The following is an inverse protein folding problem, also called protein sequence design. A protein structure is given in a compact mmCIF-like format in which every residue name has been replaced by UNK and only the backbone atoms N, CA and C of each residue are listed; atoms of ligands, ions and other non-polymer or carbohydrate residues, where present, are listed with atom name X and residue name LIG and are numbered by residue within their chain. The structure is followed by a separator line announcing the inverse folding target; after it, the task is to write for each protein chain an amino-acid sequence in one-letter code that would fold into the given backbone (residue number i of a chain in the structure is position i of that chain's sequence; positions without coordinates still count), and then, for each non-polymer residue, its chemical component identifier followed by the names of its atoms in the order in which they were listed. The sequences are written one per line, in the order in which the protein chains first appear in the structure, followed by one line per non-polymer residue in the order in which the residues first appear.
data_IF_745656471866
#
_entry.id   IF_745656471866
#
_cell.length_a   1.000
_cell.length_b   1.000
_cell.length_c   1.000
_cell.angle_alpha   90.00
_cell.angle_beta   90.00
_cell.angle_gamma   90.00
#
_symmetry.space_group_name_H-M   'P 1'
#
loop_
_entity.id
_entity.type
_entity.pdbx_description
1 polymer ?
#
# COMPACT_ATOMS: atom_id res chain seq x y z
N UNK A 1 1.29 -25.82 -11.64
CA UNK A 1 2.89 -26.34 -11.45
C UNK A 1 3.72 -24.65 -11.60
N UNK A 2 3.08 -23.76 -12.03
CA UNK A 2 3.81 -22.65 -12.34
C UNK A 2 4.00 -21.54 -10.33
N UNK A 3 2.56 -21.99 -9.97
CA UNK A 3 2.16 -21.44 -8.83
C UNK A 3 3.42 -22.32 -7.60
N UNK A 4 3.60 -23.89 -7.78
CA UNK A 4 4.35 -24.42 -6.74
C UNK A 4 6.03 -24.02 -7.05
N UNK A 5 6.18 -23.98 -8.21
CA UNK A 5 7.42 -23.61 -8.58
C UNK A 5 7.94 -22.30 -7.90
N UNK A 6 7.06 -21.51 -8.12
CA UNK A 6 7.81 -19.72 -7.29
C UNK A 6 7.30 -20.32 -6.10
N UNK A 7 6.68 -20.73 -5.68
CA UNK A 7 6.62 -20.94 -4.06
C UNK A 7 7.59 -21.25 -3.29
N UNK A 8 7.86 -22.98 -4.06
CA UNK A 8 9.52 -23.69 -3.87
C UNK A 8 10.70 -22.14 -4.36
N UNK A 9 10.80 -21.78 -5.11
CA UNK A 9 11.77 -20.68 -5.03
C UNK A 9 11.81 -19.65 -4.35
N UNK A 10 11.02 -19.07 -3.76
CA UNK A 10 10.79 -18.42 -2.64
C UNK A 10 11.33 -19.00 -1.61
N UNK A 11 10.86 -20.09 -0.86
CA UNK A 11 11.01 -20.70 0.13
C UNK A 11 12.42 -20.77 0.18
N UNK A 12 12.95 -21.42 -0.98
CA UNK A 12 14.75 -22.22 -1.08
C UNK A 12 15.73 -20.46 -0.90
N UNK A 13 14.80 -18.93 -1.78
CA UNK A 13 15.35 -18.03 -1.48
C UNK A 13 15.42 -17.57 -0.49
N UNK A 14 14.43 -17.46 0.27
CA UNK A 14 13.81 -16.98 1.68
C UNK A 14 14.99 -17.67 2.73
N UNK A 15 15.43 -18.58 2.86
CA UNK A 15 15.57 -19.67 3.91
C UNK A 15 17.51 -20.18 3.61
N UNK A 16 17.28 -20.91 2.72
CA UNK A 16 19.17 -21.33 2.58
C UNK A 16 19.73 -20.59 1.87
N UNK A 17 19.70 -19.45 0.58
CA UNK A 17 20.40 -18.75 0.27
C UNK A 17 20.48 -17.40 1.12
N UNK A 18 19.49 -16.43 2.01
CA UNK A 18 19.69 -15.60 2.48
C UNK A 18 20.01 -15.99 3.57
N UNK A 19 20.00 -17.33 4.19
CA UNK A 19 20.69 -17.42 5.77
C UNK A 19 22.26 -18.21 5.36
N UNK A 20 22.64 -18.27 4.23
CA UNK A 20 23.69 -18.51 3.70
C UNK A 20 25.13 -16.75 3.60
N UNK A 21 23.80 -16.41 2.83
CA UNK A 21 24.81 -14.81 2.61
C UNK A 21 24.62 -14.33 4.37
N UNK A 22 24.30 -15.01 5.63
CA UNK A 22 24.21 -13.38 6.48
C UNK A 22 23.17 -12.40 6.76
N UNK A 23 22.01 -12.72 5.83
CA UNK A 23 21.07 -11.49 5.66
C UNK A 23 20.11 -11.69 6.92
N UNK A 24 20.25 -10.45 7.55
CA UNK A 24 19.42 -10.20 8.63
C UNK A 24 17.67 -9.96 8.30
N UNK A 25 17.06 -11.35 8.91
CA UNK A 25 15.71 -11.33 8.57
C UNK A 25 15.07 -9.88 8.84
N UNK A 26 13.66 -9.43 8.32
CA UNK A 26 13.30 -8.06 8.68
C UNK A 26 12.55 -8.35 9.88
N UNK A 27 12.53 -6.95 10.98
CA UNK A 27 11.71 -7.34 12.43
C UNK A 27 10.44 -7.93 12.57
N UNK A 28 10.15 -8.30 13.70
CA UNK A 28 8.83 -9.38 13.48
C UNK A 28 7.79 -8.33 13.36
N UNK A 29 8.03 -7.19 14.14
CA UNK A 29 6.89 -6.42 13.74
C UNK A 29 6.68 -5.99 12.40
N UNK A 30 7.53 -5.92 11.68
CA UNK A 30 7.14 -5.54 10.17
C UNK A 30 6.00 -6.34 9.67
N UNK A 31 5.88 -7.90 9.78
CA UNK A 31 5.25 -8.46 9.50
C UNK A 31 3.69 -8.74 10.04
N UNK A 32 3.63 -7.62 11.28
CA UNK A 32 2.37 -7.29 12.35
C UNK A 32 1.97 -5.77 11.86
N UNK A 33 2.34 -5.32 10.91
CA UNK A 33 1.68 -3.63 10.61
C UNK A 33 0.45 -3.95 10.89
N UNK A 34 -0.28 -4.50 10.03
CA UNK A 34 -1.97 -4.53 10.29
C UNK A 34 -2.50 -4.86 12.04
N UNK A 35 -2.21 -6.31 12.41
CA UNK A 35 -2.54 -5.95 13.68
C UNK A 35 -2.20 -5.16 14.29
N UNK A 36 -0.82 -4.79 14.51
CA UNK A 36 -0.47 -3.71 15.24
C UNK A 36 -1.46 -2.35 15.52
N UNK A 37 -1.95 -1.88 14.08
CA UNK A 37 -1.93 -0.81 13.58
C UNK A 37 -4.22 -1.04 14.20
N UNK A 38 -4.76 -1.89 13.89
CA UNK A 38 -5.91 -2.60 14.56
C UNK A 38 -5.95 -2.40 16.01
N UNK A 39 -5.18 -3.23 16.73
CA UNK A 39 -5.19 -2.63 18.23
C UNK A 39 -4.77 -1.40 19.00
N UNK A 40 -3.59 -0.93 18.56
CA UNK A 40 -3.42 0.13 18.38
C UNK A 40 -4.60 1.47 18.41
N UNK A 41 -5.33 1.04 17.46
CA UNK A 41 -6.91 2.01 17.27
C UNK A 41 -7.93 1.80 18.33
N UNK A 42 -7.87 0.27 18.23
CA UNK A 42 -8.90 0.27 20.05
C UNK A 42 -8.64 0.81 20.96
N UNK A 43 -7.06 1.16 21.14
CA UNK A 43 -6.85 1.41 22.21
C UNK A 43 -7.02 3.16 22.18
N UNK A 44 -6.53 3.50 21.15
CA UNK A 44 -6.53 5.68 20.65
C UNK A 44 -8.00 5.51 20.56
N UNK A 45 -9.07 4.45 20.64
CA UNK A 45 -10.62 4.86 20.64
C UNK A 45 -11.33 4.35 21.93
N UNK A 46 -10.21 4.06 23.14
CA UNK A 46 -10.94 4.22 24.64
C UNK A 46 -11.52 3.40 24.75
N UNK A 47 -11.27 2.24 23.42
CA UNK A 47 -12.29 0.31 23.62
C UNK A 47 -11.59 -0.17 25.07
N UNK A 48 -12.45 -0.86 25.74
CA UNK A 48 -12.25 -1.63 26.39
C UNK A 48 -11.00 -2.83 26.44
N UNK A 49 -10.02 -3.25 27.18
CA UNK A 49 -9.15 -4.30 27.26
C UNK A 49 -9.73 -5.00 28.42
N UNK A 50 -9.57 -6.51 28.56
CA UNK A 50 -9.48 -6.77 29.54
C UNK A 50 -8.33 -7.34 30.20
N UNK A 51 -8.39 -7.99 31.50
CA UNK A 51 -6.67 -7.72 32.03
C UNK A 51 -5.91 -8.63 31.70
N UNK A 52 -6.00 -9.70 31.02
CA UNK A 52 -5.56 -10.70 30.35
C UNK A 52 -5.08 -10.05 29.22
N UNK A 53 -5.66 -9.42 28.42
CA UNK A 53 -5.59 -8.81 27.00
C UNK A 53 -4.43 -7.67 27.09
N UNK A 54 -5.01 -6.59 28.49
CA UNK A 54 -3.68 -5.57 28.65
C UNK A 54 -2.38 -6.61 29.01
N UNK A 55 -2.39 -7.19 29.88
CA UNK A 55 -1.21 -7.98 30.58
C UNK A 55 -0.29 -8.50 29.59
N UNK A 56 -1.15 -9.32 28.60
CA UNK A 56 -0.14 -9.85 27.21
C UNK A 56 0.64 -8.89 26.53
N UNK A 57 -0.84 -7.75 26.22
CA UNK A 57 0.02 -6.63 25.32
C UNK A 57 1.45 -5.32 26.00
N UNK A 58 1.22 -5.49 27.31
CA UNK A 58 2.30 -4.59 28.05
C UNK A 58 3.76 -5.63 28.10
N UNK A 59 3.21 -6.65 27.74
CA UNK A 59 4.73 -7.44 27.24
C UNK A 59 5.76 -6.67 26.62
N UNK A 60 4.58 -6.86 25.13
CA UNK A 60 4.95 -6.19 23.53
C UNK A 60 5.62 -4.53 23.71
N UNK A 61 4.39 -3.90 23.71
CA UNK A 61 5.26 -2.43 23.96
C UNK A 61 4.46 -1.99 25.18
N UNK A 62 5.16 -0.36 25.53
CA UNK A 62 3.96 0.69 26.74
C UNK A 62 2.73 0.40 25.84
N UNK A 63 1.85 0.46 26.45
CA UNK A 63 0.62 0.22 26.23
C UNK A 63 0.19 2.28 26.68
N UNK A 64 0.81 2.89 27.25
CA UNK A 64 0.18 4.39 27.84
C UNK A 64 0.82 5.45 26.24
N UNK A 65 1.29 4.96 25.88
CA UNK A 65 2.28 5.76 24.89
C UNK A 65 1.51 5.00 23.27
N UNK A 66 0.73 4.02 23.37
CA UNK A 66 -0.29 3.79 22.27
C UNK A 66 -0.92 4.73 21.65
N UNK A 67 -1.66 5.64 22.80
CA UNK A 67 -2.66 6.67 22.34
C UNK A 67 -2.28 8.01 21.37
N UNK A 68 -1.00 8.31 22.22
CA UNK A 68 -0.16 9.64 21.92
C UNK A 68 0.26 8.69 20.32
N UNK A 69 0.81 8.00 19.69
CA UNK A 69 1.84 7.28 19.40
C UNK A 69 1.16 6.89 18.02
N UNK A 70 -0.26 7.00 18.28
CA UNK A 70 -1.18 6.75 17.03
C UNK A 70 -1.39 7.12 15.94
N UNK A 71 -1.23 6.96 14.56
CA UNK A 71 -1.28 7.50 13.70
C UNK A 71 -1.98 6.78 12.62
N UNK A 72 -3.83 7.18 12.44
CA UNK A 72 -4.52 6.33 11.73
C UNK A 72 -3.88 6.27 10.10
N UNK A 73 -3.26 6.95 9.23
CA UNK A 73 -2.85 6.90 8.19
C UNK A 73 -1.37 5.90 8.00
N UNK A 74 -0.64 5.66 9.09
CA UNK A 74 0.68 5.21 8.98
C UNK A 74 1.19 4.36 10.56
N UNK A 75 1.20 3.42 10.32
CA UNK A 75 1.72 1.96 11.22
C UNK A 75 3.13 2.09 11.56
N UNK A 76 3.96 2.92 10.91
CA UNK A 76 5.33 3.19 11.26
C UNK A 76 5.22 3.54 13.11
N UNK A 77 4.86 4.77 13.53
CA UNK A 77 4.82 5.22 14.64
C UNK A 77 4.38 4.45 15.96
N UNK A 78 3.51 2.91 15.29
CA UNK A 78 3.33 1.92 16.86
C UNK A 78 4.43 0.93 16.31
N UNK A 79 5.19 0.97 15.05
CA UNK A 79 6.04 -0.16 14.75
C UNK A 79 7.36 0.55 15.85
N UNK A 80 7.39 1.96 15.46
CA UNK A 80 8.64 2.42 16.06
C UNK A 80 8.67 2.58 17.42
N UNK A 81 7.56 2.64 18.20
CA UNK A 81 7.18 2.17 19.68
C UNK A 81 7.45 1.10 20.54
N UNK A 82 6.87 -0.07 19.26
CA UNK A 82 7.14 -1.37 19.56
C UNK A 82 8.72 -1.76 19.86
N UNK A 83 10.09 -1.00 18.74
CA UNK A 83 11.29 -1.34 18.61
C UNK A 83 11.74 -0.72 19.76
N UNK A 84 11.42 0.53 20.15
CA UNK A 84 12.17 1.31 21.11
C UNK A 84 11.55 0.74 22.86
N UNK A 85 10.40 0.26 23.19
CA UNK A 85 9.64 0.45 24.08
C UNK A 85 9.31 -1.02 24.54
N UNK A 86 9.36 -2.53 23.29
CA UNK A 86 8.65 -3.07 23.44
C UNK A 86 9.96 -4.33 23.18
N UNK A 87 9.18 -5.78 23.20
CA UNK A 87 10.36 -6.81 23.36
C UNK A 87 9.39 -7.65 21.86
N UNK A 88 10.83 -7.32 20.86
CA UNK A 88 10.57 -8.21 19.57
C UNK A 88 10.52 -9.66 19.50
N UNK A 89 11.18 -9.87 20.38
CA UNK A 89 11.41 -11.55 20.35
C UNK A 89 10.71 -12.27 21.45
N UNK A 90 9.96 -11.83 22.34
CA UNK A 90 8.69 -12.18 23.11
C UNK A 90 7.73 -12.37 21.89
N UNK A 91 7.37 -11.32 21.40
CA UNK A 91 6.52 -11.34 20.39
C UNK A 91 6.92 -12.42 19.10
N UNK A 92 8.15 -12.49 18.53
CA UNK A 92 8.57 -13.30 17.84
C UNK A 92 7.68 -15.35 18.18
N UNK A 93 8.41 -15.17 19.45
CA UNK A 93 7.99 -16.58 20.27
C UNK A 93 6.43 -16.76 20.71
N UNK A 94 5.82 -15.63 20.90
CA UNK A 94 4.14 -15.65 21.23
C UNK A 94 3.69 -15.44 20.10
N UNK A 95 3.61 -15.33 18.81
CA UNK A 95 2.83 -14.99 17.86
C UNK A 95 1.56 -15.13 17.69
N UNK A 96 1.17 -16.83 18.15
CA UNK A 96 0.22 -17.13 18.42
C UNK A 96 -0.93 -16.34 19.04
N UNK A 97 -0.06 -16.09 20.51
CA UNK A 97 -0.86 -15.35 21.24
C UNK A 97 -1.23 -14.11 21.19
N UNK A 98 -0.55 -13.54 20.01
CA UNK A 98 -0.94 -12.44 19.62
C UNK A 98 -1.74 -11.93 18.54
N UNK A 99 -1.78 -13.12 17.84
CA UNK A 99 -2.43 -13.38 16.74
C UNK A 99 -4.06 -13.86 17.49
N UNK A 100 -4.22 -14.71 18.31
CA UNK A 100 -5.51 -14.70 19.05
C UNK A 100 -5.86 -13.49 19.39
N UNK A 101 -5.27 -12.58 19.98
CA UNK A 101 -5.60 -11.42 20.56
C UNK A 101 -6.25 -10.51 19.52
N UNK A 102 -5.75 -9.97 18.32
CA UNK A 102 -5.91 -9.55 17.27
C UNK A 102 -7.14 -9.85 17.24
N UNK A 103 -7.87 -11.65 17.09
CA UNK A 103 -8.84 -11.79 16.74
C UNK A 103 -10.25 -11.54 17.34
N UNK A 104 -9.46 -11.68 18.52
CA UNK A 104 -10.70 -11.37 20.19
C UNK A 104 -11.15 -9.98 19.99
N UNK A 105 -9.67 -9.29 19.90
CA UNK A 105 -10.17 -7.82 20.17
C UNK A 105 -11.40 -7.47 19.12
N UNK A 106 -10.71 -7.99 17.17
CA UNK A 106 -11.50 -7.44 16.54
C UNK A 106 -13.66 -8.17 16.21
N UNK A 107 -13.46 -9.09 17.18
CA UNK A 107 -14.45 -9.41 17.58
C UNK A 107 -15.30 -8.53 18.58
N UNK A 108 -14.43 -8.50 19.45
CA UNK A 108 -15.25 -7.29 20.34
C UNK A 108 -15.19 -6.03 19.99
N UNK A 109 -14.38 -5.32 18.77
CA UNK A 109 -14.51 -4.48 18.46
C UNK A 109 -14.84 -3.64 16.96
N UNK A 110 -15.46 -4.43 16.45
CA UNK A 110 -15.54 -4.84 14.57
C UNK A 110 -15.80 -3.20 14.06
N UNK A 111 -16.09 -2.45 14.26
CA UNK A 111 -16.30 -0.88 13.85
C UNK A 111 -15.27 -0.48 13.98
N UNK A 112 -14.08 -0.31 15.33
CA UNK A 112 -13.05 0.23 15.56
C UNK A 112 -11.85 -0.30 14.36
N UNK A 113 -11.95 -1.63 13.80
CA UNK A 113 -11.32 -2.50 12.91
C UNK A 113 -11.48 -1.92 11.82
N UNK A 114 -12.87 -1.92 11.30
CA UNK A 114 -13.17 -1.60 10.34
C UNK A 114 -13.11 -0.15 10.08
N UNK A 115 -12.95 0.81 10.58
CA UNK A 115 -12.42 2.23 10.60
C UNK A 115 -11.04 2.33 10.76
N UNK A 116 -10.10 1.42 11.47
CA UNK A 116 -8.86 1.41 11.09
C UNK A 116 -8.32 1.05 9.38
N UNK A 117 -9.15 0.39 8.99
CA UNK A 117 -9.02 -0.51 7.85
C UNK A 117 -8.75 1.00 6.81
N UNK A 118 -10.45 1.52 7.17
CA UNK A 118 -10.55 2.24 6.01
C UNK A 118 -9.86 3.67 6.11
N UNK A 119 -9.31 3.99 7.36
CA UNK A 119 -8.55 5.20 7.64
C UNK A 119 -7.08 4.77 6.91
N UNK A 120 -6.80 2.99 7.18
CA UNK A 120 -5.95 3.04 6.57
C UNK A 120 -5.73 3.35 4.78
N UNK A 121 -6.35 2.54 4.63
CA UNK A 121 -6.78 2.31 2.60
C UNK A 121 -7.08 3.62 2.17
N UNK A 122 -7.92 4.54 2.67
CA UNK A 122 -8.29 5.56 2.18
C UNK A 122 -7.60 6.29 0.62
N UNK A 123 -6.35 6.26 0.97
CA UNK A 123 -5.53 7.23 -0.04
C UNK A 123 -5.92 6.03 -1.38
N UNK A 124 -5.93 5.25 -1.36
CA UNK A 124 -5.96 4.13 -2.27
C UNK A 124 -7.42 4.39 -3.65
N UNK A 125 -8.02 4.44 -2.76
CA UNK A 125 -9.88 5.25 -3.26
C UNK A 125 -10.29 6.77 -3.34
N UNK A 126 -10.14 6.85 -2.13
CA UNK A 126 -10.14 8.93 -1.97
C UNK A 126 -9.39 9.84 -2.95
N UNK A 127 -9.88 10.35 -4.22
CA UNK A 127 -9.58 11.37 -4.81
C UNK A 127 -8.76 12.32 -3.92
N UNK A 128 -8.98 13.02 -3.07
CA UNK A 128 -9.04 13.93 -2.32
C UNK A 128 -7.61 13.99 -1.26
N UNK A 129 -7.34 12.50 -1.38
CA UNK A 129 -5.87 12.28 -0.21
C UNK A 129 -4.65 12.68 -2.22
N UNK A 130 -4.07 13.42 -1.72
CA UNK A 130 -2.59 13.69 -2.24
C UNK A 130 -1.48 12.69 -1.62
N UNK A 131 -0.58 12.12 -2.44
CA UNK A 131 0.45 11.57 -2.41
C UNK A 131 1.67 13.49 -1.61
N UNK A 132 2.30 12.84 -0.67
CA UNK A 132 3.01 13.55 -0.25
C UNK A 132 4.00 13.62 -1.42
N UNK A 133 4.62 15.07 -2.40
CA UNK A 133 6.06 14.44 -2.92
C UNK A 133 7.08 14.41 -2.37
N UNK A 134 7.76 13.64 -2.84
CA UNK A 134 9.05 13.14 -2.14
C UNK A 134 9.90 14.06 -1.63
N UNK A 135 10.29 15.06 -1.09
CA UNK A 135 11.13 16.16 -0.39
C UNK A 135 12.53 15.57 -1.38
N UNK A 136 13.09 16.50 -2.22
CA UNK A 136 14.73 16.67 -2.39
C UNK A 136 15.68 17.04 -1.58
N UNK A 137 15.13 16.70 0.05
CA UNK A 137 16.05 16.72 1.27
C UNK A 137 16.26 15.60 1.72
N UNK A 138 17.75 15.55 1.60
CA UNK A 138 18.38 14.56 2.34
C UNK A 138 18.46 15.44 4.31
N UNK A 139 17.99 14.48 4.89
CA UNK A 139 18.39 14.75 6.17
C UNK A 139 20.11 14.30 6.88
N UNK A 140 20.48 15.21 7.46
CA UNK A 140 21.63 14.98 8.39
C UNK A 140 21.43 13.52 8.57
N UNK A 141 22.78 12.52 8.93
CA UNK A 141 22.61 11.22 9.23
C UNK A 141 23.95 10.89 10.12
N UNK A 142 23.92 9.85 10.86
CA UNK A 142 24.90 9.17 11.61
C UNK A 142 25.79 8.60 10.89
N UNK A 143 25.82 8.73 9.17
CA UNK A 143 26.97 8.85 8.49
C UNK A 143 27.95 9.60 8.06
N UNK A 144 27.25 10.84 8.66
CA UNK A 144 27.93 12.12 7.94
C UNK A 144 27.36 12.78 6.17
N UNK A 145 26.27 12.13 5.80
CA UNK A 145 25.37 12.21 4.65
C UNK A 145 24.66 13.55 4.97
N UNK A 146 25.04 15.13 3.74
CA UNK A 146 24.37 15.92 3.81
C UNK A 146 23.89 16.67 2.32
N UNK A 147 22.83 17.43 2.39
CA UNK A 147 23.04 17.94 1.34
C UNK A 147 23.74 19.45 0.84
N UNK A 148 24.53 18.67 0.34
CA UNK A 148 25.63 19.82 -0.54
C UNK A 148 25.15 20.16 -2.09
N UNK A 149 24.09 21.00 -2.68
CA UNK A 149 23.37 21.33 -3.60
C UNK A 149 24.61 22.25 -4.52
N UNK A 150 25.03 21.99 -5.48
CA UNK A 150 26.04 22.37 -6.64
C UNK A 150 25.03 23.36 -7.11
N UNK A 151 23.82 23.42 -7.12
CA UNK A 151 22.37 23.80 -8.60
C UNK A 151 22.67 25.55 -7.22
N UNK A 152 22.41 26.16 -8.59
CA UNK A 152 21.97 27.96 -7.86
C UNK A 152 20.95 28.11 -7.31
N UNK A 153 20.85 28.88 -6.34
CA UNK A 153 19.52 29.13 -5.55
C UNK A 153 18.55 29.45 -6.84
N UNK A 154 18.47 30.47 -7.42
CA UNK A 154 17.36 30.26 -8.57
C UNK A 154 16.39 29.36 -8.99
N UNK A 155 17.81 28.21 -9.42
CA UNK A 155 17.33 27.19 -9.89
C UNK A 155 16.32 26.03 -9.08
N UNK A 156 16.92 25.99 -7.56
CA UNK A 156 16.16 25.54 -6.37
C UNK A 156 14.91 25.97 -6.31
N UNK A 157 15.04 27.47 -5.51
CA UNK A 157 13.66 27.87 -6.11
C UNK A 157 12.43 27.67 -6.49
N UNK A 158 12.95 27.29 -8.08
CA UNK A 158 12.28 26.87 -9.51
C UNK A 158 11.63 25.67 -9.17
N UNK A 159 12.86 25.24 -9.02
CA UNK A 159 12.29 23.62 -8.63
C UNK A 159 11.16 23.38 -7.01
N UNK A 160 11.65 23.94 -6.10
CA UNK A 160 10.54 24.18 -5.02
C UNK A 160 9.44 24.56 -5.45
N UNK A 161 9.43 25.42 -6.34
CA UNK A 161 8.35 25.76 -6.40
C UNK A 161 7.19 25.11 -7.26
N UNK A 162 7.44 24.46 -8.57
CA UNK A 162 7.13 23.19 -9.65
C UNK A 162 6.68 22.22 -8.25
N UNK A 163 7.73 21.68 -7.52
CA UNK A 163 7.04 20.54 -6.42
C UNK A 163 6.20 21.18 -5.66
N UNK A 164 5.75 22.46 -5.49
CA UNK A 164 4.27 22.94 -4.67
C UNK A 164 3.29 23.16 -5.47
N UNK A 165 2.86 23.21 -6.88
CA UNK A 165 1.89 23.54 -7.92
C UNK A 165 1.03 22.26 -8.09
N UNK A 166 1.13 21.18 -7.73
CA UNK A 166 0.03 20.66 -7.34
C UNK A 166 -1.10 20.88 -6.21
N UNK A 167 -0.09 21.61 -5.38
CA UNK A 167 -0.82 21.58 -3.95
C UNK A 167 -2.03 22.92 -4.11
N UNK A 168 -1.62 24.19 -5.37
CA UNK A 168 -2.19 25.10 -5.45
C UNK A 168 -3.15 25.17 -7.00
N UNK A 169 -2.57 23.65 -7.59
CA UNK A 169 -3.75 23.76 -8.84
C UNK A 169 -4.24 22.47 -8.71
N UNK A 170 -5.80 22.20 -8.18
CA UNK A 170 -6.57 21.04 -7.68
C UNK A 170 -6.36 19.93 -9.23
N UNK A 171 -6.36 20.45 -9.92
CA UNK A 171 -6.55 19.38 -11.43
C UNK A 171 -5.05 18.97 -11.40
N UNK A 172 -4.12 19.59 -11.24
CA UNK A 172 -2.59 18.83 -11.24
C UNK A 172 -2.33 18.36 -9.76
N UNK A 173 -3.06 18.48 -8.49
CA UNK A 173 -2.90 17.69 -7.50
C UNK A 173 -3.38 16.44 -7.27
N UNK A 174 -4.14 15.79 -8.48
CA UNK A 174 -5.07 14.68 -9.38
C UNK A 174 -4.09 13.79 -9.54
N UNK A 175 -2.75 14.39 -10.33
CA UNK A 175 -1.60 13.60 -10.92
C UNK A 175 -1.13 12.60 -9.49
N UNK A 176 -1.59 13.14 -8.41
CA UNK A 176 -0.69 12.97 -7.05
C UNK A 176 -1.64 11.98 -6.37
N UNK A 177 -3.07 12.23 -6.60
CA UNK A 177 -3.92 11.07 -6.26
C UNK A 177 -4.10 9.45 -6.24
N UNK A 178 -3.75 8.69 -5.62
CA UNK A 178 -3.98 7.23 -6.27
C UNK A 178 -5.13 6.58 -6.46
N UNK A 179 -6.09 7.08 -5.72
CA UNK A 179 -7.36 7.56 -5.79
C UNK A 179 -7.59 8.39 -7.01
N UNK A 180 -7.43 8.76 -7.64
CA UNK A 180 -7.83 8.87 -9.16
C UNK A 180 -7.59 8.52 -10.02
N UNK A 181 -6.68 7.60 -10.24
CA UNK A 181 -5.89 5.96 -11.09
C UNK A 181 -6.86 5.13 -10.76
N UNK A 182 -7.42 5.10 -9.42
CA UNK A 182 -8.20 3.70 -9.01
C UNK A 182 -9.58 4.21 -9.82
N UNK A 183 -10.22 5.52 -9.38
CA UNK A 183 -11.48 5.79 -10.23
C UNK A 183 -11.26 5.78 -11.80
N UNK A 184 -10.06 6.59 -12.52
CA UNK A 184 -10.13 6.16 -14.08
C UNK A 184 -9.84 4.38 -14.24
N UNK A 185 -8.85 3.88 -13.50
CA UNK A 185 -9.08 2.37 -13.64
C UNK A 185 -10.46 1.49 -13.82
N UNK A 186 -11.37 2.10 -12.97
CA UNK A 186 -12.85 1.35 -13.03
C UNK A 186 -13.49 2.07 -13.62
N UNK A 187 -13.62 3.40 -14.35
CA UNK A 187 -14.19 3.91 -15.30
C UNK A 187 -13.60 3.10 -16.72
N UNK A 188 -12.01 3.01 -16.74
CA UNK A 188 -12.02 2.38 -18.45
C UNK A 188 -12.75 1.21 -18.45
N UNK A 189 -12.28 0.17 -17.17
CA UNK A 189 -13.45 -1.10 -17.18
C UNK A 189 -14.47 -1.13 -17.45
N UNK A 190 -15.29 -0.09 -17.01
CA UNK A 190 -16.46 0.05 -17.22
C UNK A 190 -17.04 0.63 -18.74
N UNK A 191 -16.25 1.35 -18.82
CA UNK A 191 -16.26 1.64 -21.19
C UNK A 191 -15.82 0.51 -21.60
N UNK A 192 -14.55 -0.34 -21.27
CA UNK A 192 -14.71 -1.68 -22.11
C UNK A 192 -15.28 -3.15 -21.67
N UNK A 193 -16.21 -3.02 -20.82
CA UNK A 193 -17.53 -3.84 -20.54
C UNK A 193 -18.59 -3.42 -21.67
N UNK A 194 -18.76 -2.10 -21.54
CA UNK A 194 -19.92 -1.29 -22.18
C UNK A 194 -19.51 -1.73 -23.91
N UNK A 195 -18.36 -1.62 -24.35
CA UNK A 195 -17.73 -1.55 -25.41
C UNK A 195 -17.90 -3.31 -25.96
N UNK A 196 -18.35 -4.43 -24.97
CA UNK A 196 -18.03 -5.61 -25.11
C UNK A 196 -16.95 -6.40 -25.63
N UNK A 197 -15.33 -5.63 -24.73
CA UNK A 197 -14.22 -6.20 -24.90
C UNK A 197 -13.94 -7.11 -23.64
N UNK A 198 -12.45 -7.50 -24.02
CA UNK A 198 -11.90 -8.24 -22.66
C UNK A 198 -11.82 -7.33 -21.64
N UNK A 199 -11.99 -7.49 -20.51
CA UNK A 199 -11.40 -6.81 -19.30
C UNK A 199 -10.34 -7.64 -18.77
N UNK A 200 -9.72 -8.78 -18.95
CA UNK A 200 -8.40 -9.54 -18.57
C UNK A 200 -7.43 -8.43 -17.89
N UNK A 201 -6.92 -7.67 -19.09
CA UNK A 201 -5.71 -7.01 -18.94
C UNK A 201 -5.95 -6.25 -17.46
N UNK A 202 -6.97 -6.08 -16.95
CA UNK A 202 -7.30 -5.18 -15.50
C UNK A 202 -7.13 -5.54 -14.90
N UNK A 203 -7.58 -7.17 -14.59
CA UNK A 203 -7.18 -8.65 -13.53
C UNK A 203 -5.66 -7.75 -12.79
N UNK A 204 -4.59 -8.19 -13.01
CA UNK A 204 -3.60 -7.44 -12.33
C UNK A 204 -3.27 -6.68 -11.57
N UNK A 205 -3.69 -5.72 -12.54
CA UNK A 205 -3.96 -4.54 -11.71
C UNK A 205 -4.69 -3.89 -10.22
N UNK A 206 -6.34 -4.55 -11.00
CA UNK A 206 -7.10 -5.31 -9.79
C UNK A 206 -6.82 -6.37 -8.50
N UNK A 207 -5.70 -6.49 -8.75
CA UNK A 207 -5.15 -7.85 -8.04
C UNK A 207 -3.85 -7.08 -6.85
N UNK A 208 -3.58 -6.13 -7.48
CA UNK A 208 -2.53 -5.45 -6.68
C UNK A 208 -3.35 -4.14 -5.40
N UNK A 209 -3.97 -3.90 -6.06
CA UNK A 209 -5.32 -2.71 -5.94
C UNK A 209 -6.15 -3.69 -3.96
N UNK A 210 -6.33 -4.97 -4.56
CA UNK A 210 -7.17 -5.70 -3.64
C UNK A 210 -5.88 -6.22 -2.74
N UNK A 211 -4.78 -6.39 -2.57
CA UNK A 211 -4.25 -6.77 -2.20
C UNK A 211 -3.54 -5.41 -1.19
N UNK A 212 -3.45 -4.74 -1.34
CA UNK A 212 -3.31 -3.14 -0.87
C UNK A 212 -4.25 -2.60 0.24
N UNK A 213 -5.66 -3.17 -0.39
CA UNK A 213 -6.87 -2.94 0.59
C UNK A 213 -7.35 -3.82 2.07
N UNK A 214 -6.05 -5.30 1.84
CA UNK A 214 -6.23 -6.04 2.85
C UNK A 214 -4.76 -5.82 3.58
N UNK A 215 -3.70 -5.12 2.69
CA UNK A 215 -2.23 -5.64 4.09
C UNK A 215 -1.84 -4.66 3.28
N UNK A 216 -1.59 -3.20 3.24
CA UNK A 216 -1.40 -1.73 3.07
C UNK A 216 -0.72 -1.12 4.34
N UNK A 217 0.31 -1.43 5.23
CA UNK A 217 0.99 -0.38 6.15
C UNK A 217 0.72 1.35 5.83
N UNK A 218 0.31 2.05 4.77
CA UNK A 218 0.36 3.05 4.75
C UNK A 218 -0.89 3.62 3.86
N UNK A 219 -1.53 4.87 4.09
CA UNK A 219 -2.47 5.05 3.72
C UNK A 219 -2.17 5.45 2.39
N UNK A 220 -1.30 5.92 1.89
CA UNK A 220 -1.21 6.16 0.34
C UNK A 220 0.12 6.18 0.26
N UNK A 221 0.80 5.12 -1.17
CA UNK A 221 2.22 5.23 -1.20
C UNK A 221 2.14 4.42 -2.98
N UNK A 222 2.70 5.42 -3.44
CA UNK A 222 3.02 5.65 -5.20
C UNK A 222 3.49 3.97 -5.55
N UNK A 223 4.52 3.60 -4.76
CA UNK A 223 5.44 2.25 -4.80
C UNK A 223 4.70 1.17 -4.80
N UNK A 224 3.68 0.88 -4.16
CA UNK A 224 2.93 0.38 -4.42
C UNK A 224 1.77 -0.29 -5.45
N UNK A 225 1.41 0.87 -5.98
CA UNK A 225 0.28 1.57 -6.71
C UNK A 225 0.83 2.00 -8.52
N UNK A 226 2.02 1.82 -8.25
CA UNK A 226 2.96 2.63 -9.74
C UNK A 226 2.75 1.67 -10.59
N UNK A 227 2.27 0.85 -10.76
CA UNK A 227 1.48 -0.29 -12.19
C UNK A 227 0.75 -0.46 -12.47
N UNK A 228 -0.78 0.73 -11.20
CA UNK A 228 -1.75 1.15 -11.71
C UNK A 228 -1.55 2.66 -12.65
N UNK A 229 -0.76 3.46 -12.22
CA UNK A 229 -0.56 4.77 -13.21
C UNK A 229 0.37 4.69 -14.02
N UNK A 230 1.14 3.31 -14.32
CA UNK A 230 1.87 3.18 -15.30
C UNK A 230 0.78 2.55 -16.53
N UNK A 231 0.21 1.56 -16.49
CA UNK A 231 -0.94 1.30 -16.76
C UNK A 231 -2.22 1.91 -17.68
N UNK A 232 -1.90 2.63 -17.43
CA UNK A 232 -3.40 4.09 -17.68
C UNK A 232 -3.47 4.22 -19.22
N UNK A 233 -2.27 4.27 -19.74
CA UNK A 233 -2.25 4.36 -21.34
C UNK A 233 -2.54 3.60 -22.02
N UNK A 234 -2.32 1.98 -21.79
CA UNK A 234 -2.57 0.59 -21.95
C UNK A 234 -4.40 0.54 -21.94
N UNK A 235 -4.66 0.81 -20.87
CA UNK A 235 -6.26 0.67 -20.47
C UNK A 235 -6.74 1.78 -21.48
N UNK A 236 -6.64 3.02 -21.79
CA UNK A 236 -7.39 3.97 -22.49
C UNK A 236 -7.18 3.74 -24.18
N UNK A 237 -6.08 2.64 -23.93
CA UNK A 237 -6.07 2.25 -25.71
C UNK A 237 -6.67 0.85 -26.18
N UNK A 238 -7.29 0.12 -25.26
CA UNK A 238 -8.16 -1.01 -24.93
C UNK A 238 -9.56 -0.53 -24.85
N UNK A 239 -10.14 0.15 -23.81
CA UNK A 239 -11.30 1.23 -24.02
C UNK A 239 -11.09 1.52 -25.50
N UNK A 240 -10.30 2.82 -25.76
CA UNK A 240 -10.61 3.47 -26.99
C UNK A 240 -10.59 2.83 -28.41
N UNK A 241 -9.87 1.43 -28.68
CA UNK A 241 -9.41 1.10 -29.79
C UNK A 241 -11.05 0.54 -30.41
N UNK A 242 -10.93 0.49 -31.65
CA UNK A 242 -12.08 0.32 -32.58
C UNK A 242 -11.54 -1.35 -32.55
N UNK A 243 -12.83 -2.32 -32.42
CA UNK A 243 -12.86 -3.52 -32.94
C UNK A 243 -12.68 -3.35 -34.59
N UNK A 244 -11.87 -3.84 -35.42
CA UNK A 244 -11.62 -4.29 -36.28
C UNK A 244 -12.80 -5.52 -36.66
N UNK A 245 -13.77 -5.55 -37.72
CA UNK A 245 -14.73 -6.00 -37.64
C UNK A 245 -13.88 -7.27 -38.27
N UNK A 246 -14.36 -8.62 -37.80
CA UNK A 246 -14.32 -10.11 -38.49
C UNK A 246 -15.15 -9.78 -39.89
N UNK A 247 -15.44 -8.96 -39.71
CA UNK A 247 -16.80 -8.96 -41.08
C UNK A 247 -15.99 -9.01 -42.25
N UNK A 248 -15.02 -7.72 -42.53
CA UNK A 248 -14.46 -7.43 -43.29
C UNK A 248 -13.92 -8.86 -43.99
N UNK A 249 -13.19 -9.50 -42.85
CA UNK A 249 -12.09 -10.31 -43.39
C UNK A 249 -12.88 -11.66 -43.86
N UNK A 250 -13.69 -12.02 -43.45
CA UNK A 250 -14.83 -13.22 -43.83
C UNK A 250 -15.97 -12.64 -45.22
N UNK A 251 -16.09 -11.13 -45.10
CA UNK A 251 -16.26 -10.51 -46.46
C UNK A 251 -15.66 -10.54 -47.56
N UNK A 252 -14.27 -10.72 -47.46
CA UNK A 252 -12.96 -10.97 -47.92
C UNK A 252 -13.00 -12.28 -48.83
N UNK A 253 -12.82 -13.31 -47.75
CA UNK A 253 -13.13 -14.69 -48.25
C UNK A 253 -14.07 -14.93 -49.19
N UNK A 254 -15.16 -14.61 -48.20
CA UNK A 254 -16.38 -14.88 -49.78
C UNK A 254 -16.63 -14.23 -50.71
N UNK A 255 -15.33 -13.22 -51.20
CA UNK A 255 -15.39 -12.40 -52.40
C UNK A 255 -14.11 -13.23 -53.33
N UNK A 256 -13.74 -13.97 -52.79
CA UNK A 256 -12.61 -14.59 -53.36
C UNK A 256 -13.02 -16.06 -53.63
N UNK A 257 -14.30 -16.97 -53.19
CA UNK A 257 -14.39 -18.14 -53.17
C UNK A 257 -15.83 -17.81 -54.11
N UNK A 258 -16.39 -16.80 -54.80
CA UNK A 258 -17.17 -16.63 -56.09
C UNK A 258 -16.23 -16.68 -57.72
#
# INVERSE_FOLDING_TARGET
MFSVMTIALTLFYKGPVLKYYGVTPPDTIESLSIPAQHIARVIADDGTLSEKQEKLLSKAVDVSQIKKEYDPALSDPIKTLVRQTGNQEYIAEHKIDYFKLWIELGIEHPSTYLKAQIDQTKGYWYPDIQYWVTTTMMKENSWGMYRDSKMPGCVLNIMRFVETLYKQIPILGLLWSIGFYTWTMILLAGVTICRKKSIAPFFPVAAILLSLFIATPVQAEFRYSYAMMTTIPLFIMIACSEEKRQDEENSSIDTMLQ
#
